data_IF_751484523319
#
_entry.id   IF_751484523319
#
_cell.length_a   1.000
_cell.length_b   1.000
_cell.length_c   1.000
_cell.angle_alpha   90.00
_cell.angle_beta   90.00
_cell.angle_gamma   90.00
#
_symmetry.space_group_name_H-M   'P 1'
#
loop_
_entity.id
_entity.type
_entity.pdbx_description
1 polymer ?
#
# COMPACT_ATOMS: atom_id res chain seq x y z
N UNK A 1 -19.23 -3.03 -20.73
CA UNK A 1 -20.09 -1.86 -21.13
C UNK A 1 -21.47 -1.37 -20.32
N UNK A 2 -21.54 -1.01 -19.13
CA UNK A 2 -22.41 -0.27 -18.76
C UNK A 2 -22.27 0.58 -17.36
N UNK A 3 -21.35 1.63 -17.86
CA UNK A 3 -20.82 2.98 -17.32
C UNK A 3 -22.23 4.07 -17.35
N UNK A 4 -23.71 4.04 -16.57
CA UNK A 4 -24.27 5.20 -16.77
C UNK A 4 -23.59 6.48 -17.53
N UNK A 5 -23.78 6.78 -18.93
CA UNK A 5 -22.85 7.89 -19.83
C UNK A 5 -23.08 9.41 -19.53
N UNK A 6 -23.93 9.34 -17.94
CA UNK A 6 -23.84 10.95 -17.51
C UNK A 6 -22.67 10.99 -16.40
N UNK A 7 -21.97 10.20 -15.92
CA UNK A 7 -21.08 10.53 -15.36
C UNK A 7 -18.99 10.23 -15.77
N UNK A 8 -19.09 10.07 -17.49
CA UNK A 8 -17.77 9.27 -18.06
C UNK A 8 -17.33 10.51 -17.92
N UNK A 9 -17.98 11.90 -18.14
CA UNK A 9 -16.91 13.07 -17.98
C UNK A 9 -16.44 13.37 -17.23
N UNK A 10 -17.21 13.25 -16.06
CA UNK A 10 -16.67 13.67 -14.62
C UNK A 10 -15.69 12.77 -14.24
N UNK A 11 -15.62 11.79 -14.59
CA UNK A 11 -14.22 10.44 -14.18
C UNK A 11 -13.31 10.37 -14.81
N UNK A 12 -13.10 10.96 -15.90
CA UNK A 12 -12.44 11.45 -16.88
C UNK A 12 -11.54 12.68 -16.71
N UNK A 13 -12.34 13.92 -16.04
CA UNK A 13 -11.85 14.93 -15.44
C UNK A 13 -11.37 14.49 -14.33
N UNK A 14 -11.60 13.53 -13.09
CA UNK A 14 -11.00 13.53 -12.56
C UNK A 14 -9.78 12.15 -12.30
N UNK A 15 -9.81 11.50 -13.46
CA UNK A 15 -8.24 11.06 -13.89
C UNK A 15 -7.61 12.24 -14.54
N UNK A 16 -7.62 12.45 -15.28
CA UNK A 16 -6.94 13.97 -16.00
C UNK A 16 -6.37 14.44 -15.05
N UNK A 17 -6.98 14.89 -13.30
CA UNK A 17 -6.73 15.69 -12.35
C UNK A 17 -5.20 14.69 -11.74
N UNK A 18 -5.43 13.71 -11.84
CA UNK A 18 -4.37 12.83 -11.34
C UNK A 18 -3.03 12.36 -12.46
N UNK A 19 -3.26 12.84 -13.62
CA UNK A 19 -2.68 12.36 -14.71
C UNK A 19 -2.67 11.24 -15.27
N UNK A 20 -4.27 10.67 -15.11
CA UNK A 20 -4.09 8.92 -15.70
C UNK A 20 -5.09 9.13 -16.46
N UNK A 21 -5.17 8.10 -17.16
CA UNK A 21 -6.24 7.99 -18.06
C UNK A 21 -7.31 6.98 -17.72
N UNK A 22 -8.78 7.09 -18.56
CA UNK A 22 -9.35 5.88 -18.09
C UNK A 22 -9.21 4.61 -18.17
N UNK A 23 -8.67 4.50 -19.57
CA UNK A 23 -8.47 2.69 -20.30
C UNK A 23 -7.28 2.28 -19.11
N UNK A 24 -6.27 3.60 -18.28
CA UNK A 24 -5.53 2.54 -17.29
C UNK A 24 -6.43 2.30 -16.01
N UNK A 25 -7.53 2.97 -15.56
CA UNK A 25 -7.98 2.95 -14.45
C UNK A 25 -8.73 1.61 -15.10
N UNK A 26 -9.80 1.15 -15.61
CA UNK A 26 -10.29 0.32 -16.40
C UNK A 26 -9.24 -0.90 -16.52
N UNK A 27 -8.09 -0.83 -17.04
CA UNK A 27 -7.26 -1.78 -16.75
C UNK A 27 -6.77 -2.36 -14.95
N UNK A 28 -7.27 -1.32 -14.39
CA UNK A 28 -6.31 -1.92 -13.17
C UNK A 28 -7.43 -2.40 -12.52
N UNK A 29 -8.57 -2.43 -12.64
CA UNK A 29 -10.06 -2.64 -11.99
C UNK A 29 -10.08 -4.38 -12.62
N UNK A 30 -10.02 -4.14 -13.57
CA UNK A 30 -10.22 -5.98 -14.25
C UNK A 30 -8.59 -6.52 -13.68
N UNK A 31 -7.22 -5.76 -13.28
CA UNK A 31 -6.22 -6.93 -13.16
C UNK A 31 -6.82 -7.06 -11.59
N UNK A 32 -7.24 -6.35 -10.82
CA UNK A 32 -8.08 -6.23 -9.35
C UNK A 32 -9.60 -7.18 -9.80
N UNK A 33 -9.95 -8.06 -10.73
CA UNK A 33 -10.36 -8.79 -11.04
C UNK A 33 -11.87 -8.43 -10.98
N UNK A 34 -12.23 -7.41 -11.02
CA UNK A 34 -13.33 -6.22 -11.24
C UNK A 34 -14.06 -6.06 -12.93
N UNK A 35 -14.93 -7.06 -13.38
CA UNK A 35 -15.63 -7.03 -14.44
C UNK A 35 -16.06 -5.66 -15.46
N UNK A 36 -16.39 -5.10 -14.53
CA UNK A 36 -17.32 -4.18 -14.23
C UNK A 36 -17.04 -2.87 -13.80
N UNK A 37 -17.35 -1.78 -13.69
CA UNK A 37 -16.64 -0.49 -13.00
C UNK A 37 -17.54 -0.73 -11.42
N UNK A 38 -16.36 -0.86 -10.24
CA UNK A 38 -17.12 -1.24 -9.02
C UNK A 38 -18.06 -0.11 -8.41
N UNK A 39 -19.41 0.01 -7.61
CA UNK A 39 -20.50 0.73 -7.22
C UNK A 39 -19.70 1.16 -6.21
N UNK A 40 -19.65 2.29 -5.98
CA UNK A 40 -19.69 3.35 -4.51
C UNK A 40 -20.65 2.54 -3.35
N UNK A 41 -20.00 1.82 -2.98
CA UNK A 41 -21.12 0.99 -1.71
C UNK A 41 -19.78 0.17 -0.98
N UNK A 42 -20.39 -0.03 0.71
CA UNK A 42 -19.59 -0.85 1.37
C UNK A 42 -19.06 -2.22 0.84
N UNK A 43 -19.89 -3.15 0.23
CA UNK A 43 -19.17 -4.47 0.00
C UNK A 43 -18.55 -4.40 -1.28
N UNK A 44 -18.65 -3.23 -2.08
CA UNK A 44 -17.73 -3.61 -3.27
C UNK A 44 -16.00 -2.36 -2.57
N UNK A 45 -16.28 -1.66 -1.82
CA UNK A 45 -15.27 -1.34 -1.40
C UNK A 45 -14.37 -2.09 -0.50
N UNK A 46 -14.94 -3.19 0.13
CA UNK A 46 -14.47 -4.27 0.73
C UNK A 46 -14.07 -5.36 0.10
N UNK A 47 -14.81 -5.87 -1.48
CA UNK A 47 -13.92 -6.78 -2.13
C UNK A 47 -12.69 -5.83 -3.01
N UNK A 48 -12.71 -4.40 -3.35
CA UNK A 48 -11.87 -3.67 -3.99
C UNK A 48 -10.37 -3.88 -2.70
N UNK A 49 -10.24 -3.31 -1.49
CA UNK A 49 -9.49 -3.41 -0.77
C UNK A 49 -9.22 -4.78 -0.29
N UNK A 50 -10.01 -5.78 -0.64
CA UNK A 50 -9.17 -7.29 -0.22
C UNK A 50 -8.75 -7.82 -1.46
N UNK A 51 -8.99 -7.17 -2.46
CA UNK A 51 -8.22 -7.66 -4.16
C UNK A 51 -7.06 -6.79 -3.98
N UNK A 52 -6.50 -5.37 -3.60
CA UNK A 52 -5.46 -4.52 -3.79
C UNK A 52 -4.77 -5.59 -2.73
N UNK A 53 -4.98 -5.68 -0.89
CA UNK A 53 -4.41 -6.16 -0.49
C UNK A 53 -3.34 -7.98 -1.08
N UNK A 54 -4.47 -8.40 -1.65
CA UNK A 54 -3.67 -10.03 -2.32
C UNK A 54 -3.12 -9.45 -3.68
N UNK A 55 -2.86 -8.26 -4.37
CA UNK A 55 -2.54 -8.06 -5.85
C UNK A 55 -1.28 -7.50 -5.45
N UNK A 56 -1.35 -6.00 -4.53
CA UNK A 56 -0.18 -5.12 -5.15
C UNK A 56 0.48 -5.51 -3.76
N UNK A 57 1.81 -5.93 -4.07
CA UNK A 57 2.59 -6.11 -3.16
C UNK A 57 3.17 -4.73 -1.99
N UNK A 58 3.62 -5.16 -1.31
CA UNK A 58 4.09 -3.68 -0.53
C UNK A 58 5.98 -4.13 -0.65
N UNK A 59 6.31 -3.16 -1.63
CA UNK A 59 7.87 -3.06 -1.69
C UNK A 59 8.39 -1.54 -1.88
N UNK A 60 9.93 -2.02 -1.82
CA UNK A 60 10.30 -1.04 -2.42
C UNK A 60 11.78 -0.68 -3.76
N UNK A 61 10.91 -1.86 -4.74
CA UNK A 61 11.98 -2.16 -5.68
C UNK A 61 12.32 -0.82 -6.61
N UNK A 62 11.10 -0.35 -6.61
CA UNK A 62 11.82 1.43 -7.63
C UNK A 62 12.57 2.24 -7.01
N UNK A 63 12.26 2.45 -6.15
CA UNK A 63 13.32 2.78 -4.70
C UNK A 63 14.89 2.44 -4.78
N UNK A 64 14.81 1.34 -4.37
CA UNK A 64 16.03 0.54 -4.80
C UNK A 64 16.89 0.74 -6.03
N UNK A 65 15.74 0.50 -7.32
CA UNK A 65 16.36 1.06 -8.76
C UNK A 65 16.54 2.33 -9.32
N UNK A 66 15.97 3.38 -8.42
CA UNK A 66 16.20 4.68 -8.71
C UNK A 66 17.56 4.82 -7.90
N UNK A 67 17.94 4.60 -6.25
CA UNK A 67 19.29 4.85 -6.01
C UNK A 67 20.38 4.12 -6.40
N UNK A 68 20.30 2.48 -6.83
CA UNK A 68 21.27 1.86 -6.98
C UNK A 68 21.96 2.60 -8.67
N UNK A 69 21.05 3.16 -9.39
CA UNK A 69 21.78 3.36 -10.70
C UNK A 69 21.43 4.58 -10.42
N UNK A 70 21.82 5.56 -9.41
CA UNK A 70 22.06 7.07 -9.08
C UNK A 70 21.32 8.49 -9.95
N UNK A 71 19.84 7.65 -10.34
CA UNK A 71 19.14 8.28 -11.03
C UNK A 71 18.95 9.26 -10.31
N UNK A 72 18.70 11.00 -11.02
CA UNK A 72 18.32 11.91 -10.64
C UNK A 72 16.85 12.43 -11.38
N UNK A 73 15.71 13.53 -10.74
CA UNK A 73 14.55 13.70 -10.27
C UNK A 73 13.79 12.99 -9.53
N UNK A 74 12.68 13.71 -9.44
CA UNK A 74 11.17 12.95 -8.20
C UNK A 74 11.81 11.37 -8.54
N UNK A 75 11.38 11.17 -6.97
CA UNK A 75 11.44 9.79 -6.47
C UNK A 75 10.33 8.88 -7.31
N UNK A 76 10.79 7.52 -8.05
CA UNK A 76 9.35 6.98 -9.01
C UNK A 76 8.33 6.50 -7.84
N UNK A 77 7.18 5.97 -8.67
CA UNK A 77 5.84 5.83 -7.93
C UNK A 77 5.55 6.79 -7.23
N UNK A 78 5.58 8.15 -7.35
CA UNK A 78 5.23 9.59 -6.69
C UNK A 78 4.12 10.01 -7.15
N UNK A 79 3.29 9.30 -8.53
CA UNK A 79 2.22 9.91 -8.83
C UNK A 79 1.78 8.67 -9.46
N UNK A 80 -0.02 8.90 -9.48
CA UNK A 80 -0.77 7.91 -9.71
C UNK A 80 -0.62 6.90 -10.80
N UNK A 81 -0.45 7.61 -12.03
CA UNK A 81 0.06 7.02 -13.26
C UNK A 81 1.32 6.46 -13.45
N UNK A 82 2.49 6.24 -13.00
CA UNK A 82 3.68 5.93 -12.48
C UNK A 82 3.55 4.31 -11.48
N UNK A 83 2.24 4.73 -10.86
CA UNK A 83 2.14 3.72 -10.01
C UNK A 83 1.21 3.00 -10.40
N UNK A 84 0.52 2.84 -11.19
CA UNK A 84 -0.65 2.23 -11.84
C UNK A 84 0.45 1.24 -12.98
N UNK A 85 0.86 2.04 -13.90
CA UNK A 85 1.59 1.18 -15.03
C UNK A 85 2.72 0.38 -14.80
N UNK A 86 3.22 0.45 -13.65
CA UNK A 86 4.35 -0.37 -12.85
C UNK A 86 3.75 -1.43 -12.15
N UNK A 87 2.53 -1.58 -11.94
CA UNK A 87 1.69 -2.41 -11.35
C UNK A 87 0.97 -3.60 -12.43
N UNK A 88 0.84 -2.61 -13.43
CA UNK A 88 0.08 -3.48 -14.37
C UNK A 88 1.62 -4.42 -15.23
N UNK A 89 2.50 -3.36 -15.43
CA UNK A 89 3.43 -4.30 -16.38
C UNK A 89 3.99 -5.11 -15.22
N UNK A 90 4.65 -4.76 -14.17
CA UNK A 90 5.87 -5.65 -13.50
C UNK A 90 5.28 -6.02 -12.05
N UNK A 91 3.56 -6.07 -11.73
CA UNK A 91 3.16 -6.61 -10.66
C UNK A 91 3.59 -5.61 -9.07
N UNK A 92 4.41 -4.55 -9.40
CA UNK A 92 5.29 -4.12 -8.28
C UNK A 92 4.01 -2.95 -7.66
N UNK A 93 4.58 -2.57 -6.46
CA UNK A 93 3.30 -1.83 -5.68
C UNK A 93 4.21 -0.67 -5.07
N UNK A 94 4.62 -0.55 -4.25
CA UNK A 94 5.50 0.64 -3.44
C UNK A 94 5.28 0.51 -1.87
N UNK A 95 5.92 1.07 -1.35
CA UNK A 95 5.92 1.79 0.74
C UNK A 95 4.75 2.43 0.63
N UNK A 96 4.44 2.84 2.21
CA UNK A 96 3.13 3.39 2.16
C UNK A 96 2.88 4.51 1.74
N UNK A 97 3.89 5.52 1.07
CA UNK A 97 3.53 6.77 0.86
C UNK A 97 2.48 6.35 -0.81
N UNK A 98 3.95 5.16 -0.93
CA UNK A 98 3.34 5.17 -2.75
C UNK A 98 1.72 4.38 -2.52
N UNK A 99 1.54 3.29 -2.30
CA UNK A 99 0.47 3.02 -1.48
C UNK A 99 -0.85 3.75 -1.38
N UNK A 100 -0.51 4.98 -0.56
CA UNK A 100 -1.69 5.62 0.12
C UNK A 100 -1.78 6.63 -1.41
N UNK A 101 -1.09 7.28 -1.88
CA UNK A 101 -0.69 7.69 -3.24
C UNK A 101 -1.78 7.36 -4.34
N UNK A 102 -1.75 5.56 -4.45
CA UNK A 102 -1.90 4.59 -5.34
C UNK A 102 -3.58 4.21 -5.29
N UNK A 103 -4.11 4.64 -4.24
CA UNK A 103 -5.14 3.94 -3.29
C UNK A 103 -6.27 5.10 -3.05
N UNK A 104 -5.30 5.89 -2.74
CA UNK A 104 -6.43 7.43 -2.66
C UNK A 104 -6.98 7.73 -4.20
N UNK A 105 -5.99 7.83 -4.87
CA UNK A 105 -6.32 7.77 -6.31
C UNK A 105 -7.58 6.75 -7.12
N UNK A 106 -7.58 6.02 -6.96
CA UNK A 106 -8.07 4.71 -7.52
C UNK A 106 -9.61 5.04 -6.46
N UNK A 107 -9.87 5.35 -5.73
CA UNK A 107 -10.94 5.35 -4.71
C UNK A 107 -11.74 6.79 -4.98
N UNK A 108 -10.73 7.58 -5.30
CA UNK A 108 -11.62 9.37 -5.03
C UNK A 108 -11.82 9.07 -7.21
N UNK A 109 -11.54 8.46 -7.98
CA UNK A 109 -11.40 8.23 -9.37
C UNK A 109 -12.69 7.00 -9.86
N UNK A 110 -12.82 6.17 -8.59
CA UNK A 110 -14.43 5.63 -8.69
C UNK A 110 -15.14 6.36 -7.89
N UNK A 111 -15.57 7.52 -7.14
CA UNK A 111 -16.55 8.49 -7.08
C UNK A 111 -16.51 7.93 -5.58
N UNK A 112 -15.81 7.13 -4.88
CA UNK A 112 -15.60 7.44 -2.92
C UNK A 112 -15.34 8.85 -2.29
N UNK A 113 -16.07 8.79 -1.31
CA UNK A 113 -15.62 9.86 -0.33
C UNK A 113 -14.43 9.49 0.45
N UNK A 114 -13.41 9.57 -0.09
CA UNK A 114 -12.01 9.50 0.56
C UNK A 114 -11.30 11.14 0.99
N UNK A 115 -10.26 10.38 1.83
CA UNK A 115 -9.44 11.60 2.69
C UNK A 115 -8.38 11.42 2.81
N UNK A 116 -6.95 11.64 3.11
CA UNK A 116 -5.92 10.94 3.31
C UNK A 116 -5.44 11.74 4.74
N UNK A 117 -5.04 10.63 5.32
CA UNK A 117 -4.26 10.87 6.60
C UNK A 117 -2.41 10.55 7.09
N UNK A 118 -1.97 11.36 8.12
CA UNK A 118 -0.67 10.69 7.99
C UNK A 118 -0.43 10.44 9.72
N UNK A 119 0.58 9.52 9.79
CA UNK A 119 0.91 8.63 11.67
C UNK A 119 2.48 8.84 11.23
N UNK A 120 2.71 8.42 12.48
CA UNK A 120 4.03 7.84 12.71
C UNK A 120 4.16 6.48 13.17
N UNK A 121 4.84 5.31 13.12
CA UNK A 121 5.69 3.85 13.63
C UNK A 121 5.89 4.06 14.72
N UNK A 122 5.23 4.34 16.06
CA UNK A 122 5.70 4.51 17.24
C UNK A 122 7.09 3.80 17.38
N UNK A 123 8.13 4.56 17.81
CA UNK A 123 9.40 4.22 17.95
C UNK A 123 10.52 3.47 16.87
N UNK A 124 9.96 3.45 15.25
CA UNK A 124 10.68 3.36 14.70
C UNK A 124 11.17 4.40 13.64
N UNK A 125 10.62 5.69 13.62
CA UNK A 125 10.96 6.84 12.82
C UNK A 125 11.35 8.62 13.90
N UNK A 126 12.15 8.76 13.63
CA UNK A 126 12.74 9.73 14.54
C UNK A 126 11.83 11.01 14.22
N UNK A 127 11.04 11.74 15.37
CA UNK A 127 9.87 12.54 15.38
C UNK A 127 10.27 13.65 14.64
N UNK A 128 11.34 14.46 14.39
CA UNK A 128 12.07 15.21 13.60
C UNK A 128 11.35 15.48 11.90
N UNK A 129 11.50 14.06 11.75
CA UNK A 129 11.27 14.07 10.22
C UNK A 129 10.05 14.02 9.69
N UNK A 130 9.07 13.90 10.61
CA UNK A 130 7.51 14.16 11.08
C UNK A 130 6.73 12.90 10.77
N UNK A 131 5.24 12.65 10.04
CA UNK A 131 4.83 11.51 9.90
C UNK A 131 5.33 10.30 8.84
N UNK A 132 5.64 9.68 9.81
CA UNK A 132 6.19 8.34 8.75
C UNK A 132 5.76 7.31 7.54
N UNK A 133 4.13 7.90 8.03
CA UNK A 133 3.12 6.70 7.12
C UNK A 133 2.02 7.34 6.76
N UNK A 134 1.44 7.36 5.97
CA UNK A 134 0.21 7.53 4.95
C UNK A 134 -0.45 6.55 5.22
N UNK A 135 -1.63 6.99 5.19
CA UNK A 135 -2.63 6.07 5.18
C UNK A 135 -4.03 6.75 4.27
N UNK A 136 -5.54 5.86 3.97
CA UNK A 136 -6.65 6.68 3.13
C UNK A 136 -7.91 5.96 4.38
N UNK A 137 -8.82 7.03 4.72
CA UNK A 137 -9.88 6.79 5.14
C UNK A 137 -11.11 6.85 4.18
N UNK A 138 -11.94 6.29 3.60
CA UNK A 138 -13.10 6.11 3.28
C UNK A 138 -14.42 6.67 3.89
N UNK A 139 -14.96 8.07 3.72
CA UNK A 139 -16.97 7.59 4.27
C UNK A 139 -17.68 7.13 3.49
N UNK A 140 -18.92 6.28 3.59
CA UNK A 140 -19.56 5.90 3.01
C UNK A 140 -20.86 6.15 3.79
N UNK A 141 -21.82 7.13 3.74
CA UNK A 141 -23.23 8.01 4.24
C UNK A 141 -22.38 8.33 5.53
N UNK A 142 -22.15 7.89 6.61
CA UNK A 142 -21.47 8.84 8.02
C UNK A 142 -20.53 7.83 8.56
N UNK A 143 -19.95 6.56 7.90
CA UNK A 143 -19.63 5.90 8.49
C UNK A 143 -18.03 6.16 7.81
N UNK A 144 -17.19 6.07 8.68
CA UNK A 144 -15.68 6.06 7.93
C UNK A 144 -14.90 4.64 8.39
N UNK A 145 -14.23 4.46 7.52
CA UNK A 145 -13.65 3.46 7.14
C UNK A 145 -11.88 3.42 6.83
N UNK A 146 -10.90 2.31 7.60
CA UNK A 146 -9.61 2.65 7.40
C UNK A 146 -9.41 1.78 6.25
N UNK A 147 -8.91 2.44 5.37
CA UNK A 147 -8.22 1.56 3.99
C UNK A 147 -7.12 1.47 4.12
N UNK A 148 -5.99 0.73 5.01
CA UNK A 148 -4.62 0.93 4.27
C UNK A 148 -4.21 0.42 3.73
N UNK A 149 -2.78 0.81 2.32
CA UNK A 149 -2.85 0.10 1.75
C UNK A 149 -1.36 -0.88 2.02
N UNK A 150 -0.42 -0.84 3.20
CA UNK A 150 0.28 -1.62 3.59
C UNK A 150 0.34 -2.68 5.16
N UNK A 151 -0.90 -2.20 5.82
CA UNK A 151 -1.11 -3.19 6.38
C UNK A 151 -1.80 -4.56 6.14
N UNK A 152 -2.07 -4.40 4.58
CA UNK A 152 -2.33 -5.38 3.91
C UNK A 152 -3.31 -6.48 4.76
N UNK A 153 -4.31 -5.59 5.52
CA UNK A 153 -5.53 -6.47 6.29
C UNK A 153 -6.42 -6.92 6.15
N UNK A 154 -6.48 -6.99 4.28
CA UNK A 154 -7.99 -7.84 3.61
C UNK A 154 -8.72 -7.40 3.83
N UNK A 155 -9.86 -6.36 4.87
CA UNK A 155 -10.96 -6.15 4.77
C UNK A 155 -10.66 -4.80 5.64
N UNK A 156 -11.81 -4.02 5.63
CA UNK A 156 -12.14 -2.24 6.00
C UNK A 156 -12.32 -2.49 7.33
N UNK A 157 -11.93 -1.39 8.04
CA UNK A 157 -12.43 -1.47 9.20
C UNK A 157 -12.95 -0.17 9.96
N UNK A 158 -14.33 -0.30 10.76
CA UNK A 158 -14.94 1.29 10.57
C UNK A 158 -14.17 1.78 12.12
N UNK A 159 -13.86 2.97 11.85
CA UNK A 159 -13.40 4.01 12.79
C UNK A 159 -14.51 3.81 13.87
N UNK A 160 -14.46 4.14 15.00
CA UNK A 160 -15.23 4.91 15.98
C UNK A 160 -14.08 5.65 16.89
N UNK A 161 -15.15 6.79 17.61
CA UNK A 161 -14.53 7.12 18.85
C UNK A 161 -14.82 6.97 20.24
N UNK A 162 -15.88 5.97 19.62
CA UNK A 162 -16.64 6.00 21.34
C UNK A 162 -15.93 4.31 22.03
N UNK A 163 -15.49 3.55 20.82
CA UNK A 163 -14.66 1.98 21.65
C UNK A 163 -13.59 1.64 20.47
N UNK A 164 -12.57 1.15 20.93
CA UNK A 164 -12.02 0.61 20.03
C UNK A 164 -12.53 -0.61 18.77
N UNK A 165 -11.78 -0.53 17.06
CA UNK A 165 -12.56 -1.65 16.33
C UNK A 165 -11.67 -2.65 16.18
N UNK A 166 -12.13 -3.70 15.85
CA UNK A 166 -11.11 -5.17 15.27
C UNK A 166 -11.28 -5.34 14.00
N UNK A 167 -10.36 -5.49 13.33
CA UNK A 167 -10.85 -6.15 12.05
C UNK A 167 -10.09 -6.50 10.81
N UNK A 168 -10.16 -7.55 9.82
CA UNK A 168 -9.18 -8.58 9.30
C UNK A 168 -9.04 -9.63 9.84
N UNK A 169 -8.77 -10.82 8.89
CA UNK A 169 -8.84 -11.80 9.27
C UNK A 169 -7.80 -12.31 9.98
N UNK A 170 -7.51 -13.41 10.63
CA UNK A 170 -5.82 -13.97 11.03
C UNK A 170 -5.27 -14.33 9.74
N UNK A 171 -4.04 -14.27 9.55
CA UNK A 171 -3.60 -13.24 10.55
C UNK A 171 -3.38 -11.63 10.67
N UNK A 172 -4.06 -11.35 9.40
CA UNK A 172 -3.89 -9.84 9.59
C UNK A 172 -4.96 -9.19 10.49
N UNK A 173 -4.97 -9.58 11.83
CA UNK A 173 -6.07 -8.42 12.54
C UNK A 173 -5.26 -7.30 13.24
N UNK A 174 -6.33 -6.08 13.05
CA UNK A 174 -5.37 -5.12 13.74
C UNK A 174 -6.65 -4.80 14.50
N UNK A 175 -6.05 -3.84 15.43
CA UNK A 175 -7.04 -3.37 16.54
C UNK A 175 -6.61 -1.95 16.57
N UNK A 176 -8.14 -0.82 16.99
CA UNK A 176 -7.81 0.47 16.26
C UNK A 176 -8.86 0.86 17.43
N UNK A 177 -7.73 1.84 18.10
CA UNK A 177 -8.35 2.96 19.49
C UNK A 177 -7.92 4.38 19.16
N UNK A 178 -9.03 4.92 19.73
CA UNK A 178 -8.98 6.32 19.45
C UNK A 178 -8.52 6.96 20.81
N UNK A 179 -7.69 8.27 19.84
CA UNK A 179 -6.44 8.66 20.59
C UNK A 179 -7.14 10.13 21.26
N UNK A 180 -5.88 10.88 21.74
CA UNK A 180 -6.65 12.10 22.54
C UNK A 180 -6.68 13.30 21.43
N UNK A 181 -6.52 12.89 20.20
CA UNK A 181 -6.73 14.22 18.86
C UNK A 181 -7.63 13.64 18.88
N UNK A 182 -8.66 12.91 18.90
CA UNK A 182 -10.17 12.57 18.05
C UNK A 182 -9.34 11.52 16.20
N UNK A 183 -8.34 11.22 16.58
CA UNK A 183 -7.48 10.21 15.84
C UNK A 183 -7.46 8.67 16.22
N UNK A 184 -6.28 8.03 15.74
CA UNK A 184 -6.48 6.78 16.01
C UNK A 184 -5.17 6.23 16.03
N UNK A 185 -4.91 5.15 16.86
CA UNK A 185 -3.51 4.16 17.18
C UNK A 185 -3.74 2.56 16.69
N UNK A 186 -3.58 2.78 15.73
CA UNK A 186 -3.48 0.94 14.76
C UNK A 186 -2.38 0.19 15.08
N UNK A 187 -2.57 -0.69 16.23
CA UNK A 187 -2.02 -1.71 16.97
C UNK A 187 -1.95 -3.09 15.79
N UNK A 188 -1.12 -3.70 15.54
CA UNK A 188 -1.07 -4.65 14.41
C UNK A 188 0.23 -5.21 14.44
N UNK A 189 0.22 -6.32 14.10
CA UNK A 189 1.46 -7.27 13.38
C UNK A 189 1.94 -7.22 11.97
N UNK A 190 3.66 -7.00 11.90
CA UNK A 190 3.63 -7.11 10.43
C UNK A 190 4.25 -8.75 10.03
N UNK A 191 4.26 -8.61 8.50
CA UNK A 191 4.37 -9.81 8.05
C UNK A 191 5.56 -10.45 8.34
N UNK A 192 6.54 -10.31 9.19
CA UNK A 192 7.97 -10.56 9.34
C UNK A 192 8.19 -10.44 11.10
N UNK A 193 7.36 -10.35 11.87
CA UNK A 193 8.09 -9.79 13.40
C UNK A 193 6.62 -10.53 13.80
N UNK A 194 6.80 -11.09 15.15
CA UNK A 194 5.80 -11.67 15.99
C UNK A 194 5.39 -10.15 17.46
N UNK A 195 5.89 -9.14 17.12
CA UNK A 195 5.74 -8.10 17.69
C UNK A 195 4.83 -7.25 16.95
N UNK A 196 3.81 -6.75 18.20
CA UNK A 196 3.27 -5.40 17.54
C UNK A 196 4.05 -4.21 17.32
N UNK A 197 3.54 -3.34 16.72
CA UNK A 197 3.15 -2.18 15.88
C UNK A 197 2.42 -1.57 16.16
N UNK A 198 2.94 -0.02 16.59
CA UNK A 198 1.76 0.94 16.65
C UNK A 198 1.66 2.37 15.58
N UNK A 199 1.11 2.18 14.90
CA UNK A 199 0.83 3.56 14.03
C UNK A 199 -0.01 4.47 14.46
N UNK A 200 0.34 5.42 15.01
CA UNK A 200 0.05 7.14 15.49
C UNK A 200 -0.68 7.55 14.24
N UNK A 201 -1.72 7.87 14.45
CA UNK A 201 -2.72 8.76 13.09
C UNK A 201 -1.84 10.16 14.19
N UNK A 202 -1.58 11.21 13.24
CA UNK A 202 -1.14 12.56 13.75
C UNK A 202 -1.97 14.04 13.25
N UNK A 203 -2.14 13.43 11.74
CA UNK A 203 -2.54 14.64 10.91
C UNK A 203 -3.91 13.90 10.19
N UNK A 204 -4.90 14.25 10.35
CA UNK A 204 -6.28 13.69 9.26
C UNK A 204 -6.39 15.27 8.01
N UNK A 205 -6.93 14.07 7.53
CA UNK A 205 -7.48 15.06 6.01
C UNK A 205 -6.54 16.15 5.47
N UNK A 206 -5.36 15.22 5.07
CA UNK A 206 -4.05 16.02 4.20
C UNK A 206 -4.62 16.17 2.53
N UNK A 207 -4.26 17.31 2.34
CA UNK A 207 -4.05 17.01 0.42
C UNK A 207 -3.25 16.12 -0.17
N UNK A 208 -3.56 15.96 -1.12
CA UNK A 208 -3.40 14.63 -1.81
C UNK A 208 -2.06 15.13 -2.38
N UNK A 209 -1.28 16.03 -2.34
CA UNK A 209 0.28 16.74 -3.03
C UNK A 209 0.87 16.33 -1.59
N UNK A 210 0.25 16.26 -0.06
CA UNK A 210 1.14 16.31 1.00
C UNK A 210 1.84 14.63 0.99
N UNK A 211 1.44 13.83 0.73
CA UNK A 211 1.61 12.51 0.02
C UNK A 211 2.40 12.26 -0.73
N UNK A 212 2.49 13.05 -1.90
CA UNK A 212 3.42 13.47 -2.39
C UNK A 212 4.85 14.11 -2.06
N UNK A 213 4.73 14.89 -1.46
CA UNK A 213 5.64 15.58 -0.93
C UNK A 213 6.53 14.48 0.10
N UNK A 214 5.76 14.07 1.63
CA UNK A 214 6.33 12.80 2.15
C UNK A 214 6.80 11.90 1.59
N UNK A 215 6.43 10.97 0.35
CA UNK A 215 7.28 10.57 -0.60
C UNK A 215 8.35 11.04 -0.77
N UNK A 216 8.67 12.35 -1.49
CA UNK A 216 10.10 12.59 -1.60
C UNK A 216 10.10 13.04 -0.69
N UNK A 217 10.47 13.32 0.68
CA UNK A 217 10.66 13.80 1.92
C UNK A 217 11.85 12.27 2.23
N UNK A 218 10.96 11.04 2.20
CA UNK A 218 11.56 10.13 2.80
C UNK A 218 13.47 9.54 1.87
N UNK A 219 13.18 10.39 0.77
CA UNK A 219 14.81 10.23 0.05
C UNK A 219 15.87 10.27 1.10
N UNK A 220 15.60 11.10 2.18
CA UNK A 220 17.04 11.10 3.05
C UNK A 220 17.08 10.77 4.40
N UNK A 221 15.80 9.58 4.77
CA UNK A 221 15.92 8.82 6.10
C UNK A 221 15.73 7.61 5.74
N UNK A 222 14.79 6.89 4.64
CA UNK A 222 14.18 5.90 4.65
C UNK A 222 14.80 4.65 4.39
N UNK A 223 14.71 3.68 5.53
CA UNK A 223 15.28 2.53 5.70
C UNK A 223 14.88 1.53 4.81
N UNK A 224 14.05 2.12 3.49
CA UNK A 224 13.75 1.21 2.20
C UNK A 224 14.38 1.90 1.47
N UNK A 225 15.84 2.90 1.43
CA UNK A 225 16.81 3.18 0.06
C UNK A 225 17.92 1.82 0.04
N UNK A 226 17.85 1.35 1.17
CA UNK A 226 19.03 0.56 1.22
C UNK A 226 19.04 -0.78 0.93
N UNK A 227 18.22 -1.17 1.36
CA UNK A 227 17.70 -2.99 1.32
C UNK A 227 16.60 -3.57 1.10
N UNK A 228 16.53 -4.44 0.18
CA UNK A 228 14.97 -4.78 -0.66
C UNK A 228 14.21 -5.42 0.56
N UNK A 229 12.98 -4.86 0.16
CA UNK A 229 11.65 -5.30 0.95
C UNK A 229 10.84 -5.72 0.22
N UNK A 230 9.65 -6.88 0.36
CA UNK A 230 8.57 -6.57 -0.58
C UNK A 230 8.28 -8.04 0.28
N UNK A 231 6.97 -7.69 0.73
CA UNK A 231 5.42 -8.49 1.08
C UNK A 231 3.87 -8.71 0.40
N UNK A 232 3.93 -9.91 0.12
CA UNK A 232 2.84 -10.35 -0.55
C UNK A 232 1.91 -11.17 0.64
N UNK A 233 0.38 -11.51 0.17
CA UNK A 233 -0.62 -12.15 1.08
C UNK A 233 -0.60 -12.94 0.38
N UNK A 234 -0.98 -14.23 0.52
CA UNK A 234 -1.26 -15.50 -0.36
C UNK A 234 -2.10 -16.48 0.26
N UNK A 235 -3.39 -16.52 -0.13
CA UNK A 235 -4.45 -16.72 0.81
C UNK A 235 -4.39 -16.40 1.61
N UNK A 236 -4.62 -17.29 2.71
CA UNK A 236 -4.70 -16.64 4.46
C UNK A 236 -3.48 -16.56 5.18
N UNK A 237 -2.48 -16.72 4.38
CA UNK A 237 -0.56 -15.85 4.75
C UNK A 237 0.08 -15.26 4.09
N UNK A 238 0.90 -14.76 4.41
CA UNK A 238 2.11 -14.01 3.63
C UNK A 238 3.25 -14.38 3.43
N UNK A 239 3.86 -13.92 2.99
CA UNK A 239 5.35 -14.22 2.33
C UNK A 239 6.29 -12.66 2.42
N UNK A 240 6.92 -12.43 3.16
CA UNK A 240 7.91 -11.12 3.27
C UNK A 240 9.81 -11.90 2.65
N UNK A 241 10.36 -11.00 2.05
CA UNK A 241 11.46 -11.04 1.52
C UNK A 241 11.95 -9.76 2.16
N UNK A 242 12.99 -9.57 2.93
CA UNK A 242 13.71 -8.56 2.82
C UNK A 242 14.74 -8.77 4.12
N UNK A 243 16.31 -7.97 3.86
CA UNK A 243 17.57 -8.83 4.07
C UNK A 243 18.18 -9.66 4.22
N UNK A 244 17.80 -10.16 2.62
CA UNK A 244 17.96 -12.00 2.08
C UNK A 244 17.99 -12.95 3.01
N UNK A 245 16.69 -12.41 4.01
CA UNK A 245 15.46 -13.34 4.76
C UNK A 245 14.04 -13.35 3.76
N UNK A 246 13.71 -14.88 4.19
CA UNK A 246 12.11 -15.19 3.48
C UNK A 246 11.57 -15.72 4.84
N UNK A 247 10.21 -14.66 4.95
CA UNK A 247 9.68 -14.77 6.10
C UNK A 247 7.96 -15.53 5.77
N UNK A 248 7.87 -16.26 6.36
CA UNK A 248 6.65 -17.10 6.18
C UNK A 248 5.45 -16.89 7.10
N UNK A 249 4.64 -16.05 7.36
CA UNK A 249 3.27 -15.98 8.06
C UNK A 249 2.17 -17.11 7.75
N UNK A 250 1.98 -17.81 8.71
CA UNK A 250 0.85 -18.92 8.57
C UNK A 250 -0.37 -18.36 8.83
N UNK A 251 -1.48 -19.24 8.62
CA UNK A 251 -2.64 -19.10 8.78
C UNK A 251 -3.03 -18.42 10.72
N UNK A 252 -2.19 -19.23 11.02
CA UNK A 252 -2.50 -19.21 12.89
C UNK A 252 -1.43 -18.18 13.05
N UNK A 253 -0.73 -17.23 12.60
CA UNK A 253 -0.49 -16.36 12.42
C UNK A 253 1.46 -16.53 13.65
N UNK A 254 2.17 -17.83 13.14
CA UNK A 254 3.00 -17.89 13.48
C UNK A 254 4.65 -17.75 12.54
N UNK A 255 5.25 -17.02 12.38
CA UNK A 255 6.60 -16.97 11.35
C UNK A 255 7.87 -17.76 11.36
N UNK A 256 7.77 -18.88 10.34
CA UNK A 256 9.02 -19.39 10.35
C UNK A 256 9.62 -18.37 8.92
N UNK A 257 11.37 -18.35 9.42
CA UNK A 257 12.25 -17.66 8.64
C UNK A 257 13.16 -18.68 8.09
N UNK A 258 13.70 -18.22 6.63
CA UNK A 258 14.47 -18.97 5.48
C UNK A 258 16.15 -18.05 5.30
N UNK A 259 17.16 -18.79 5.11
CA UNK A 259 17.98 -17.48 4.71
C UNK A 259 17.97 -17.71 3.11
N UNK A 260 18.21 -16.88 2.48
CA UNK A 260 18.24 -16.83 1.20
C UNK A 260 20.02 -16.63 0.79
N UNK A 261 20.72 -17.62 0.33
CA UNK A 261 21.98 -17.80 -0.22
C UNK A 261 22.63 -17.56 -1.04
N UNK A 262 21.39 -17.44 -1.99
CA UNK A 262 22.13 -16.39 -3.84
C UNK A 262 21.48 -15.86 -4.30
N UNK A 263 21.88 -14.87 -4.85
CA UNK A 263 21.07 -13.78 -5.79
C UNK A 263 20.14 -14.81 -7.15
N UNK A 264 20.64 -16.03 -7.21
CA UNK A 264 20.20 -16.90 -8.27
C UNK A 264 18.40 -17.03 -7.41
N UNK A 265 18.82 -17.67 -6.04
CA UNK A 265 17.66 -17.89 -5.52
C UNK A 265 16.78 -17.01 -5.21
N UNK A 266 16.96 -15.50 -4.94
CA UNK A 266 16.43 -14.44 -4.50
C UNK A 266 15.55 -14.14 -6.05
N UNK A 267 15.91 -14.01 -7.29
CA UNK A 267 15.61 -13.49 -7.90
C UNK A 267 14.12 -15.01 -8.63
N UNK A 268 14.40 -16.09 -7.95
CA UNK A 268 13.37 -17.14 -8.79
C UNK A 268 12.17 -16.96 -7.68
N UNK A 269 12.60 -16.44 -6.96
CA UNK A 269 11.19 -16.12 -4.99
C UNK A 269 10.54 -14.55 -5.94
N UNK A 270 11.37 -13.62 -6.21
CA UNK A 270 10.74 -12.20 -6.65
C UNK A 270 9.76 -13.02 -8.26
N UNK A 271 10.14 -13.67 -9.24
CA UNK A 271 9.91 -13.94 -10.29
C UNK A 271 8.46 -14.57 -9.85
N UNK A 272 8.73 -15.71 -9.44
CA UNK A 272 7.87 -17.26 -8.99
C UNK A 272 6.64 -16.89 -8.12
N UNK A 273 7.31 -16.25 -6.58
CA UNK A 273 6.39 -15.89 -5.53
C UNK A 273 5.68 -14.43 -5.66
N UNK A 274 6.38 -13.17 -5.67
CA UNK A 274 5.42 -12.01 -6.24
C UNK A 274 5.29 -11.95 -7.18
N UNK A 275 5.65 -12.82 -8.14
CA UNK A 275 5.26 -12.45 -9.94
C UNK A 275 5.74 -11.24 -10.27
N UNK A 276 7.14 -11.06 -10.41
CA UNK A 276 7.59 -9.65 -10.53
C UNK A 276 7.88 -10.54 -12.08
N UNK A 277 7.76 -9.44 -12.84
CA UNK A 277 8.60 -8.99 -14.46
C UNK A 277 9.74 -9.77 -13.90
N UNK A 278 10.81 -10.58 -15.52
CA UNK A 278 12.04 -10.54 -15.09
C UNK A 278 13.03 -9.09 -15.41
N UNK A 279 12.44 -8.59 -15.95
CA UNK A 279 13.38 -7.26 -16.60
C UNK A 279 13.16 -6.51 -14.89
N UNK A 280 11.98 -6.02 -14.11
CA UNK A 280 12.08 -5.29 -13.13
C UNK A 280 13.12 -6.11 -11.93
N UNK A 281 13.12 -7.72 -12.00
CA UNK A 281 13.68 -8.26 -10.85
C UNK A 281 15.57 -8.15 -11.11
N UNK A 282 16.27 -7.70 -12.54
CA UNK A 282 17.31 -7.70 -13.55
C UNK A 282 17.62 -6.45 -13.13
N UNK A 283 16.62 -5.19 -13.23
CA UNK A 283 17.09 -4.11 -12.48
C UNK A 283 17.37 -3.96 -11.22
N UNK A 284 17.16 -4.57 -10.06
CA UNK A 284 17.34 -4.53 -8.66
C UNK A 284 18.83 -4.63 -8.35
N UNK A 285 19.35 -3.56 -7.80
CA UNK A 285 20.68 -3.91 -7.26
C UNK A 285 21.00 -4.82 -6.03
N UNK A 286 22.24 -5.16 -5.66
CA UNK A 286 21.93 -5.79 -4.17
C UNK A 286 21.74 -4.91 -3.06
N UNK A 287 21.46 -5.49 -1.81
CA UNK A 287 21.13 -4.88 -0.79
C UNK A 287 22.48 -4.28 -0.33
N UNK A 288 22.59 -2.91 0.54
CA UNK A 288 23.67 -2.29 0.77
C UNK A 288 24.34 -3.12 1.70
N UNK A 289 25.62 -3.03 2.09
CA UNK A 289 25.98 -3.71 3.73
C UNK A 289 25.66 -3.05 4.85
#
# INVERSE_FOLDING_TARGET
MNLLKKDINKVEEICLGFGVSLELIEAIISKLGFQQWPKNSEDNLRMLYQSWCKNVPQDNIHKRIYFGNQMSGPLPIGNPSEFFSNFLEHSTGGTCWGHSIGLYSLLKILGYDVRAAAGSMVGLTPPENGPSHGTVIVTIEDQQYLVDGILMIEDIVPLSQERPSIGGPLPFTIKIYPNFNDLWDIVFRTGHSEKELTCRLEIDNVEFSYLQERWENTRNYSPFNSSLFIRKNIGKKAVTLGRNKLFHLNEAGNITVEEIVTNLEKKRILINIFDLSEEIVNAIPLDDP
#
